data_IF_752268590341
#
_entry.id   IF_752268590341
#
_cell.length_a   1.000
_cell.length_b   1.000
_cell.length_c   1.000
_cell.angle_alpha   90.00
_cell.angle_beta   90.00
_cell.angle_gamma   90.00
#
_symmetry.space_group_name_H-M   'P 1'
#
loop_
_entity.id
_entity.type
_entity.pdbx_description
1 polymer ?
#
# COMPACT_ATOMS: atom_id res chain seq x y z
N UNK A 1 9.70 -9.68 -30.09
CA UNK A 1 10.03 -8.37 -29.08
C UNK A 1 8.66 -8.23 -28.64
N UNK A 2 9.29 -8.09 -27.07
CA UNK A 2 8.38 -8.08 -26.03
C UNK A 2 7.32 -6.77 -26.45
N UNK A 3 6.46 -6.64 -26.42
CA UNK A 3 4.96 -5.34 -26.86
C UNK A 3 5.00 -4.49 -25.60
N UNK A 4 5.51 -5.11 -24.09
CA UNK A 4 5.20 -4.74 -22.59
C UNK A 4 6.37 -3.59 -22.96
N UNK A 5 6.07 -2.53 -22.42
CA UNK A 5 6.33 -1.05 -22.81
C UNK A 5 5.91 -0.35 -21.36
N UNK A 6 4.86 -0.66 -20.95
CA UNK A 6 4.85 -0.01 -19.57
C UNK A 6 4.67 -0.46 -18.29
N UNK A 7 4.94 0.53 -16.98
CA UNK A 7 5.15 -0.05 -15.79
C UNK A 7 4.15 0.70 -14.62
N UNK A 8 3.31 -0.02 -14.17
CA UNK A 8 2.09 1.08 -13.40
C UNK A 8 2.90 0.87 -11.97
N UNK A 9 2.71 1.88 -11.32
CA UNK A 9 3.61 2.13 -10.07
C UNK A 9 1.49 2.63 -9.21
N UNK A 10 0.67 1.93 -7.88
CA UNK A 10 -0.23 1.83 -7.54
C UNK A 10 0.26 2.18 -5.61
N UNK A 11 -0.36 3.03 -5.76
CA UNK A 11 0.00 3.21 -3.88
C UNK A 11 -1.25 3.23 -3.32
N UNK A 12 -1.98 2.78 -2.81
CA UNK A 12 -3.48 2.65 -1.78
C UNK A 12 -3.06 3.28 -0.52
N UNK A 13 -3.53 4.57 -0.32
CA UNK A 13 -3.64 5.36 1.15
C UNK A 13 -4.94 4.77 1.51
N UNK A 14 -4.89 5.58 2.68
CA UNK A 14 -6.96 5.23 3.59
C UNK A 14 -7.82 6.17 2.75
N UNK A 15 -7.38 7.21 2.45
CA UNK A 15 -8.37 8.45 1.82
C UNK A 15 -8.43 8.21 0.48
N UNK A 16 -6.84 7.75 -0.43
CA UNK A 16 -6.49 8.37 -2.21
C UNK A 16 -5.57 6.75 -2.54
N UNK A 17 -5.80 6.64 -3.57
CA UNK A 17 -4.89 5.45 -4.37
C UNK A 17 -4.40 6.40 -5.49
N UNK A 18 -3.17 6.68 -5.46
CA UNK A 18 -2.41 7.34 -6.41
C UNK A 18 -1.63 6.30 -7.10
N UNK A 19 -1.51 6.45 -8.75
CA UNK A 19 -1.05 6.02 -9.95
C UNK A 19 -0.17 6.73 -10.53
N UNK A 20 0.69 6.17 -10.85
CA UNK A 20 1.93 6.12 -11.67
C UNK A 20 2.41 5.33 -12.93
N UNK A 21 1.66 5.87 -14.06
CA UNK A 21 2.34 4.75 -15.66
C UNK A 21 3.53 5.85 -16.04
N UNK A 22 4.40 4.84 -16.05
CA UNK A 22 5.34 4.76 -17.23
C UNK A 22 5.91 4.29 -18.41
N UNK A 23 5.86 4.87 -19.21
CA UNK A 23 6.39 4.54 -20.43
C UNK A 23 8.17 4.40 -20.68
N UNK A 24 8.41 3.15 -20.62
CA UNK A 24 9.87 3.00 -20.61
C UNK A 24 10.69 3.59 -21.77
N UNK A 25 10.04 2.79 -23.40
CA UNK A 25 10.37 4.14 -24.31
C UNK A 25 10.42 5.25 -24.25
N UNK A 26 9.59 6.12 -24.01
CA UNK A 26 9.31 7.51 -23.79
C UNK A 26 10.04 8.50 -22.97
N UNK A 27 9.95 7.65 -21.84
CA UNK A 27 10.12 8.02 -20.49
C UNK A 27 9.06 8.96 -19.71
N UNK A 28 7.80 8.97 -20.75
CA UNK A 28 6.93 9.70 -20.26
C UNK A 28 5.84 8.97 -19.16
N UNK A 29 5.78 9.58 -17.99
CA UNK A 29 5.01 9.77 -16.75
C UNK A 29 3.37 10.18 -17.30
N UNK A 30 2.20 9.32 -16.85
CA UNK A 30 1.05 9.57 -16.39
C UNK A 30 0.78 9.19 -15.04
N UNK A 31 0.14 10.50 -14.49
CA UNK A 31 -0.70 10.18 -13.15
C UNK A 31 -2.05 10.26 -12.97
N UNK A 32 -2.47 9.25 -12.32
CA UNK A 32 -3.64 9.44 -11.87
C UNK A 32 -3.80 9.39 -10.31
N UNK A 33 -5.15 10.23 -10.05
CA UNK A 33 -5.71 9.67 -8.53
C UNK A 33 -7.30 9.94 -8.47
N UNK A 34 -7.36 8.90 -7.44
CA UNK A 34 -8.70 8.43 -6.98
C UNK A 34 -8.67 8.43 -5.84
N UNK A 35 -10.39 8.51 -5.14
CA UNK A 35 -10.95 8.55 -3.76
C UNK A 35 -10.43 6.82 -3.71
N UNK A 36 -10.39 6.16 -2.53
CA UNK A 36 -10.07 4.90 -2.03
C UNK A 36 -11.95 4.84 -1.64
N UNK A 37 -12.38 3.44 -2.06
CA UNK A 37 -13.18 2.89 -1.47
C UNK A 37 -13.14 2.29 -0.45
N UNK A 38 -13.62 2.57 0.88
CA UNK A 38 -13.42 2.38 1.97
C UNK A 38 -14.24 0.52 2.50
N UNK A 39 -15.33 0.37 1.88
CA UNK A 39 -15.36 -1.10 1.86
C UNK A 39 -14.64 -2.27 1.49
N UNK A 40 -14.24 -1.58 0.34
CA UNK A 40 -13.19 -2.58 -1.11
C UNK A 40 -12.09 -1.75 -1.31
N UNK A 41 -10.68 -1.65 -1.46
CA UNK A 41 -10.10 -0.89 -1.73
C UNK A 41 -9.58 -1.51 -3.75
N UNK A 42 -10.39 -2.65 -3.55
CA UNK A 42 -9.94 -3.04 -5.19
C UNK A 42 -10.87 -2.48 -6.38
N UNK A 43 -11.65 -1.90 -5.62
CA UNK A 43 -13.06 -0.96 -6.74
C UNK A 43 -12.12 0.14 -6.63
N UNK A 44 -11.32 0.77 -5.96
CA UNK A 44 -10.64 2.41 -6.59
C UNK A 44 -9.23 1.99 -7.69
N UNK A 45 -8.78 0.76 -7.28
CA UNK A 45 -7.72 0.15 -8.30
C UNK A 45 -8.61 0.04 -9.65
N UNK A 46 -9.31 -0.68 -9.80
CA UNK A 46 -9.91 -0.98 -10.79
C UNK A 46 -10.67 0.27 -11.72
N UNK A 47 -11.13 1.21 -10.99
CA UNK A 47 -11.53 2.77 -11.42
C UNK A 47 -10.52 3.63 -11.54
N UNK A 48 -9.15 3.61 -11.13
CA UNK A 48 -8.03 4.52 -10.83
C UNK A 48 -7.57 3.53 -12.40
N UNK A 49 -7.01 2.47 -13.12
CA UNK A 49 -6.92 1.80 -14.40
C UNK A 49 -7.59 2.06 -15.55
N UNK A 50 -9.04 1.93 -15.04
CA UNK A 50 -10.34 2.72 -16.84
C UNK A 50 -10.27 4.09 -16.73
N UNK A 51 -9.31 4.77 -15.97
CA UNK A 51 -9.80 6.13 -16.07
C UNK A 51 -8.15 6.34 -16.94
N UNK A 52 -6.90 6.04 -16.74
CA UNK A 52 -5.57 5.83 -16.99
C UNK A 52 -5.86 4.96 -18.77
N UNK A 53 -6.65 3.82 -19.18
CA UNK A 53 -6.82 3.52 -19.83
C UNK A 53 -7.51 4.47 -21.03
N UNK A 54 -8.61 5.63 -20.25
CA UNK A 54 -9.36 6.06 -21.21
C UNK A 54 -7.85 6.77 -21.59
N UNK A 55 -6.57 7.52 -21.22
CA UNK A 55 -6.00 8.34 -21.54
C UNK A 55 -4.60 8.27 -22.05
N UNK A 56 -4.77 6.79 -22.12
CA UNK A 56 -3.37 5.49 -22.53
C UNK A 56 -4.26 4.63 -23.32
N UNK A 57 -5.06 4.27 -23.72
CA UNK A 57 -5.59 3.19 -24.56
C UNK A 57 -4.68 1.85 -24.91
N UNK A 58 -5.51 0.55 -24.59
CA UNK A 58 -4.48 -0.29 -24.43
C UNK A 58 -3.49 -0.34 -23.69
N UNK A 59 -3.12 0.39 -23.15
CA UNK A 59 -1.62 0.42 -22.01
C UNK A 59 -1.53 -0.72 -21.42
N UNK A 60 -2.48 -1.55 -20.75
CA UNK A 60 -3.04 -2.94 -19.99
C UNK A 60 -2.02 -4.51 -20.93
N UNK A 61 -2.52 -3.98 -22.15
CA UNK A 61 -2.13 -5.00 -23.07
C UNK A 61 -0.71 -5.50 -23.40
N UNK A 62 -0.29 -3.72 -23.05
CA UNK A 62 1.69 -3.41 -23.00
C UNK A 62 2.06 -3.59 -21.82
N UNK A 63 1.70 -3.85 -20.62
CA UNK A 63 1.97 -4.03 -18.92
C UNK A 63 2.96 -4.71 -18.83
N UNK A 64 4.14 -4.48 -18.73
CA UNK A 64 5.18 -5.58 -18.49
C UNK A 64 5.33 -5.72 -16.94
N UNK A 65 4.87 -4.72 -15.78
CA UNK A 65 5.51 -4.64 -14.54
C UNK A 65 4.29 -3.94 -13.69
N UNK A 66 3.74 -4.24 -12.10
CA UNK A 66 2.77 -3.99 -11.89
C UNK A 66 3.55 -3.97 -10.65
N UNK A 67 3.78 -2.62 -9.69
CA UNK A 67 4.41 -2.31 -8.08
C UNK A 67 3.25 -1.83 -7.67
N UNK A 68 2.93 -2.43 -6.56
CA UNK A 68 1.84 -2.32 -5.64
C UNK A 68 2.42 -1.58 -4.04
N UNK A 69 2.04 -0.63 -3.75
CA UNK A 69 2.45 -0.21 -2.35
C UNK A 69 0.93 -0.08 -1.47
N UNK A 70 1.10 -0.31 -0.47
CA UNK A 70 -0.36 -0.46 0.88
C UNK A 70 0.13 0.25 2.15
N UNK A 71 -0.55 1.38 2.46
CA UNK A 71 -0.62 1.68 3.65
C UNK A 71 -1.75 1.28 5.15
N UNK A 72 -2.27 0.40 4.21
CA UNK A 72 -3.40 -0.09 4.92
C UNK A 72 -3.50 -0.72 6.47
N UNK A 73 -2.05 -1.45 6.30
CA UNK A 73 -1.47 -2.03 7.49
C UNK A 73 -1.10 -1.15 8.57
N UNK A 74 -0.43 0.00 8.21
CA UNK A 74 0.10 0.94 8.89
C UNK A 74 -0.95 1.83 9.68
N UNK A 75 -2.33 2.29 8.62
CA UNK A 75 -3.66 2.94 9.20
C UNK A 75 -4.28 2.22 9.90
N UNK A 76 -4.22 0.74 9.81
CA UNK A 76 -5.30 0.05 10.95
C UNK A 76 -4.31 0.03 12.26
N UNK A 77 -3.25 0.05 12.49
CA UNK A 77 -2.28 -0.13 13.19
C UNK A 77 -2.60 1.38 14.27
N UNK A 78 -2.29 2.63 13.19
CA UNK A 78 -2.84 3.94 14.11
C UNK A 78 -4.14 4.07 14.02
N UNK A 79 -4.91 3.91 13.69
CA UNK A 79 -6.78 3.94 13.85
C UNK A 79 -6.83 2.68 14.95
N UNK A 80 -6.18 2.20 15.45
CA UNK A 80 -6.65 0.79 16.23
C UNK A 80 -7.48 -0.08 15.60
N UNK A 81 -7.90 -0.70 14.70
CA UNK A 81 -8.59 -1.06 13.55
C UNK A 81 -8.04 -2.72 13.42
N UNK A 82 -7.66 -3.38 14.31
CA UNK A 82 -7.01 -4.59 14.02
C UNK A 82 -8.00 -5.84 14.67
N UNK A 83 -7.26 -7.21 14.46
CA UNK A 83 -8.29 -8.48 15.07
C UNK A 83 -7.22 -8.43 16.51
N UNK A 84 -8.42 -9.42 17.42
CA UNK A 84 -8.17 -9.00 18.98
C UNK A 84 -7.17 -9.89 18.65
N UNK A 85 -5.89 -9.36 19.30
CA UNK A 85 -4.93 -10.45 19.61
C UNK A 85 -4.18 -10.14 21.30
N UNK A 86 -3.95 -11.61 21.32
CA UNK A 86 -3.80 -12.17 22.85
C UNK A 86 -2.02 -12.19 22.36
N UNK A 87 -1.64 -11.93 24.21
CA UNK A 87 0.19 -11.93 24.42
C UNK A 87 0.40 -13.52 25.18
N UNK A 88 0.90 -14.06 24.77
CA UNK A 88 1.26 -15.64 25.20
C UNK A 88 2.73 -15.33 25.68
N UNK A 89 3.35 -15.20 26.71
CA UNK A 89 4.89 -15.04 27.24
C UNK A 89 5.21 -15.81 28.63
N UNK A 90 6.45 -16.37 28.90
CA UNK A 90 6.67 -16.28 30.21
C UNK A 90 6.67 -15.64 31.30
N UNK A 91 5.84 -16.33 32.44
CA UNK A 91 5.73 -15.66 33.81
C UNK A 91 6.75 -14.55 34.22
N UNK A 92 6.33 -13.00 34.40
CA UNK A 92 7.01 -12.16 34.82
C UNK A 92 8.02 -11.54 33.57
N UNK A 93 7.36 -11.78 31.96
CA UNK A 93 8.13 -11.19 30.86
C UNK A 93 7.02 -10.35 30.01
N UNK A 94 5.86 -10.08 30.87
CA UNK A 94 4.86 -9.40 30.33
C UNK A 94 5.27 -8.38 29.65
N UNK A 95 5.91 -7.62 30.90
CA UNK A 95 6.34 -6.30 30.35
C UNK A 95 7.29 -5.72 29.68
N UNK A 96 7.91 -6.71 29.04
CA UNK A 96 9.47 -7.14 27.68
C UNK A 96 8.56 -5.76 26.64
N UNK A 97 7.33 -5.83 26.77
CA UNK A 97 7.33 -5.58 25.09
C UNK A 97 7.11 -3.50 25.17
N UNK A 98 6.68 -3.59 26.37
CA UNK A 98 6.70 -1.86 27.19
C UNK A 98 7.95 -1.72 27.39
N UNK A 99 8.58 -2.15 27.83
CA UNK A 99 9.77 -1.52 28.75
C UNK A 99 11.35 -1.67 26.91
N UNK A 100 10.66 -1.71 25.82
CA UNK A 100 11.70 -1.60 24.55
C UNK A 100 13.22 -2.19 24.97
N UNK A 101 13.75 -3.32 26.12
CA UNK A 101 14.74 -3.58 25.95
C UNK A 101 15.59 -4.16 24.62
N UNK A 102 15.58 -3.19 23.76
CA UNK A 102 16.29 -3.73 22.46
C UNK A 102 17.00 -2.55 21.99
N UNK A 103 18.21 -2.58 21.63
CA UNK A 103 18.88 -1.47 21.16
C UNK A 103 18.48 -1.41 19.48
N UNK A 104 16.96 -1.12 19.32
CA UNK A 104 16.54 -0.47 18.55
C UNK A 104 16.74 1.04 18.54
N UNK A 105 17.78 1.45 17.47
CA UNK A 105 17.43 2.97 17.74
C UNK A 105 16.18 3.31 16.62
N UNK A 106 15.65 2.51 16.71
CA UNK A 106 14.20 3.25 15.88
C UNK A 106 12.85 3.68 17.09
N UNK A 107 12.67 5.05 17.03
CA UNK A 107 11.61 6.16 17.86
C UNK A 107 10.57 5.31 17.38
N UNK A 108 10.24 4.11 17.36
CA UNK A 108 8.54 3.19 17.33
C UNK A 108 8.12 3.09 18.74
N UNK A 109 7.24 3.85 18.64
CA UNK A 109 6.48 3.50 19.99
C UNK A 109 5.72 2.05 19.59
N UNK A 110 6.50 1.05 20.74
CA UNK A 110 5.43 -0.25 20.75
C UNK A 110 4.05 -0.06 21.32
N UNK A 111 3.11 0.00 20.51
CA UNK A 111 1.88 0.10 21.34
C UNK A 111 1.17 -0.67 21.76
N UNK A 112 0.71 -0.74 23.04
CA UNK A 112 0.22 -1.73 23.82
C UNK A 112 -1.38 -2.14 23.23
N UNK A 113 -1.35 -3.67 23.03
CA UNK A 113 -2.82 -4.09 22.87
C UNK A 113 -3.20 -4.32 24.43
N UNK A 114 -4.42 -4.23 24.52
CA UNK A 114 -5.23 -4.52 25.57
C UNK A 114 -6.09 -5.25 25.40
#
# INVERSE_FOLDING_TARGET
MSDKIYRLGCDIGGTFTDFVLLNDRTGELTINKCLTTPGDPSDAVEYGIRQLDERVPGFVKCLDEVIHGTTLVINSIIERKGARTGLMTTLGFRDVLELAIGRASCRERVFRAV
#
